data_IF_627021484404
#
_entry.id   IF_627021484404
#
_cell.length_a   1.000
_cell.length_b   1.000
_cell.length_c   1.000
_cell.angle_alpha   90.00
_cell.angle_beta   90.00
_cell.angle_gamma   90.00
#
_symmetry.space_group_name_H-M   'P 1'
#
loop_
_entity.id
_entity.type
_entity.pdbx_description
1 polymer ?
#
# COMPACT_ATOMS: atom_id res chain seq x y z
N UNK A 1 30.29 -0.39 -17.69
CA UNK A 1 29.11 -0.82 -18.76
C UNK A 1 27.90 -1.62 -18.34
N UNK A 2 28.72 -2.95 -18.36
CA UNK A 2 28.16 -3.75 -18.67
C UNK A 2 27.21 -4.18 -17.00
N UNK A 3 28.21 -4.48 -16.27
CA UNK A 3 27.18 -3.63 -14.93
C UNK A 3 26.48 -3.45 -13.88
N UNK A 4 26.19 -2.07 -14.79
CA UNK A 4 25.17 -1.72 -14.51
C UNK A 4 24.17 -1.78 -15.19
N UNK A 5 23.99 -2.10 -16.32
CA UNK A 5 23.41 -2.60 -16.99
C UNK A 5 22.93 -3.96 -16.39
N UNK A 6 23.19 -4.79 -16.00
CA UNK A 6 22.68 -5.96 -15.33
C UNK A 6 22.02 -6.07 -14.08
N UNK A 7 22.72 -4.41 -13.35
CA UNK A 7 21.86 -4.20 -12.06
C UNK A 7 20.55 -3.66 -12.26
N UNK A 8 20.53 -3.00 -13.51
CA UNK A 8 19.42 -2.46 -13.91
C UNK A 8 18.12 -3.70 -14.45
N UNK A 9 18.49 -4.43 -14.71
CA UNK A 9 17.74 -5.62 -15.26
C UNK A 9 17.15 -6.14 -13.84
N UNK A 10 18.01 -5.90 -12.56
CA UNK A 10 17.44 -6.53 -11.19
C UNK A 10 16.22 -5.79 -10.71
N UNK A 11 16.39 -4.65 -11.56
CA UNK A 11 15.31 -3.54 -10.78
C UNK A 11 14.03 -3.86 -11.17
N UNK A 12 13.76 -4.53 -12.10
CA UNK A 12 12.58 -4.61 -13.07
C UNK A 12 11.73 -6.11 -12.09
N UNK A 13 10.95 -5.87 -11.63
CA UNK A 13 9.57 -6.07 -11.23
C UNK A 13 9.29 -7.61 -12.23
N UNK A 14 8.81 -8.36 -12.11
CA UNK A 14 8.41 -10.14 -12.88
C UNK A 14 6.94 -9.25 -13.50
N UNK A 15 6.51 -10.00 -14.10
CA UNK A 15 5.05 -9.39 -14.90
C UNK A 15 3.95 -9.55 -13.83
N UNK A 16 4.15 -11.05 -13.30
CA UNK A 16 3.23 -11.45 -12.05
C UNK A 16 3.26 -10.86 -10.77
N UNK A 17 4.44 -10.25 -10.43
CA UNK A 17 4.55 -9.22 -9.38
C UNK A 17 3.76 -7.74 -9.31
N UNK A 18 4.21 -7.66 -10.46
CA UNK A 18 3.76 -6.24 -10.97
C UNK A 18 2.13 -6.18 -10.68
N UNK A 19 1.16 -7.20 -11.59
CA UNK A 19 -0.14 -7.79 -11.22
C UNK A 19 -0.36 -7.96 -10.26
N UNK A 20 0.25 -8.54 -9.12
CA UNK A 20 -0.10 -9.20 -7.86
C UNK A 20 -0.16 -7.76 -7.17
N UNK A 21 0.54 -7.12 -7.43
CA UNK A 21 0.83 -5.51 -6.40
C UNK A 21 -0.60 -4.85 -7.10
N UNK A 22 -0.67 -4.81 -7.87
CA UNK A 22 -2.12 -4.08 -8.64
C UNK A 22 -3.17 -4.60 -8.16
N UNK A 23 -3.26 -5.55 -8.44
CA UNK A 23 -4.18 -6.62 -7.63
C UNK A 23 -4.41 -6.08 -6.24
N UNK A 24 -3.94 -6.24 -5.34
CA UNK A 24 -3.89 -6.30 -4.06
C UNK A 24 -4.08 -4.22 -3.98
N UNK A 25 -3.25 -3.51 -4.37
CA UNK A 25 -3.62 -2.13 -4.39
C UNK A 25 -5.73 -1.90 -4.44
N UNK A 26 -5.89 -2.67 -5.67
CA UNK A 26 -6.94 -2.36 -6.42
C UNK A 26 -7.93 -2.82 -5.12
N UNK A 27 -7.74 -3.98 -4.64
CA UNK A 27 -8.74 -4.60 -3.87
C UNK A 27 -8.87 -4.03 -2.66
N UNK A 28 -7.42 -3.36 -2.04
CA UNK A 28 -7.36 -2.48 -0.62
C UNK A 28 -8.58 -1.82 -1.02
N UNK A 29 -8.26 -0.65 -1.87
CA UNK A 29 -8.67 0.75 -2.11
C UNK A 29 -9.98 0.23 -2.07
N UNK A 30 -10.56 -0.24 -3.23
CA UNK A 30 -12.01 -1.31 -2.97
C UNK A 30 -12.84 -1.50 -2.04
N UNK A 31 -12.32 -1.96 -0.97
CA UNK A 31 -12.63 -2.64 -0.06
C UNK A 31 -12.93 -1.48 1.27
N UNK A 32 -11.76 -1.05 1.49
CA UNK A 32 -11.34 0.14 2.35
C UNK A 32 -12.33 1.34 1.95
N UNK A 33 -12.74 2.06 0.81
CA UNK A 33 -13.89 2.84 0.67
C UNK A 33 -15.00 2.37 0.61
N UNK A 34 -15.62 1.01 0.18
CA UNK A 34 -16.73 0.29 0.60
C UNK A 34 -16.74 0.43 2.09
N UNK A 35 -15.64 -0.12 3.06
CA UNK A 35 -16.22 0.17 4.54
C UNK A 35 -16.53 1.54 4.71
N UNK A 36 -16.06 2.48 4.10
CA UNK A 36 -15.90 3.55 5.07
C UNK A 36 -16.94 4.58 4.58
N UNK A 37 -17.67 4.02 3.29
CA UNK A 37 -19.31 4.81 2.64
C UNK A 37 -20.16 3.75 3.49
N UNK A 38 -20.26 2.57 3.78
CA UNK A 38 -21.19 1.89 4.25
C UNK A 38 -20.95 2.30 5.95
N UNK A 39 -19.38 2.71 6.60
CA UNK A 39 -19.90 3.11 8.30
C UNK A 39 -20.28 4.43 7.95
N UNK A 40 -20.18 5.29 7.17
CA UNK A 40 -20.65 6.65 7.21
C UNK A 40 -22.18 6.87 6.92
N UNK A 41 -22.63 5.63 6.50
CA UNK A 41 -24.50 5.56 6.51
C UNK A 41 -25.09 4.44 7.47
N UNK A 42 -24.09 4.36 8.27
CA UNK A 42 -24.86 3.62 9.22
C UNK A 42 -25.86 3.47 10.10
N UNK A 43 -26.83 3.31 10.28
CA UNK A 43 -27.74 3.05 11.00
C UNK A 43 -27.80 2.77 12.35
N UNK A 44 -28.95 2.56 13.57
CA UNK A 44 -28.55 2.12 14.52
C UNK A 44 -28.86 0.46 14.71
N UNK A 45 -29.12 -0.02 13.86
CA UNK A 45 -28.44 -1.44 13.63
C UNK A 45 -27.53 -2.27 13.74
N UNK A 46 -26.37 -1.61 13.49
CA UNK A 46 -24.99 -1.34 13.85
C UNK A 46 -24.34 -1.95 12.44
N UNK A 47 -23.45 -3.04 12.75
CA UNK A 47 -22.40 -3.03 11.09
C UNK A 47 -23.39 -4.31 10.47
N UNK A 48 -23.73 -4.51 8.92
CA UNK A 48 -24.20 -5.06 8.10
C UNK A 48 -22.90 -5.96 7.72
N UNK A 49 -23.62 -7.09 7.43
CA UNK A 49 -22.91 -8.72 7.00
C UNK A 49 -21.57 -7.72 5.89
N UNK A 50 -22.49 -7.23 4.88
CA UNK A 50 -21.16 -6.53 3.78
C UNK A 50 -20.08 -5.81 4.59
N UNK A 51 -20.41 -4.81 5.53
CA UNK A 51 -19.68 -4.36 5.81
C UNK A 51 -18.63 -4.70 6.71
N UNK A 52 -18.75 -6.25 7.47
CA UNK A 52 -17.93 -6.91 8.00
C UNK A 52 -17.20 -7.62 6.89
N UNK A 53 -17.33 -8.43 5.84
CA UNK A 53 -16.85 -8.87 4.97
C UNK A 53 -15.79 -7.51 4.32
N UNK A 54 -16.58 -6.20 4.47
CA UNK A 54 -15.20 -5.87 3.56
C UNK A 54 -14.26 -5.22 4.43
N UNK A 55 -14.22 -5.17 5.39
CA UNK A 55 -13.19 -5.18 6.32
C UNK A 55 -12.53 -6.11 6.88
N UNK A 56 -12.93 -7.84 6.63
CA UNK A 56 -12.01 -8.69 6.53
C UNK A 56 -11.05 -9.06 5.23
N UNK A 57 -12.06 -8.86 4.19
CA UNK A 57 -11.16 -8.64 2.57
C UNK A 57 -10.00 -7.63 2.67
N UNK A 58 -10.40 -6.24 3.15
CA UNK A 58 -9.22 -5.41 3.21
C UNK A 58 -7.95 -6.11 4.35
N UNK A 59 -8.30 -6.56 5.30
CA UNK A 59 -7.04 -7.28 6.50
C UNK A 59 -6.31 -8.15 5.17
N UNK A 60 -7.09 -9.18 4.45
CA UNK A 60 -6.51 -10.40 4.03
C UNK A 60 -5.48 -9.75 2.90
N UNK A 61 -6.25 -8.57 2.09
CA UNK A 61 -5.45 -8.05 1.11
C UNK A 61 -3.90 -7.02 1.62
N UNK A 62 -4.37 -6.57 2.78
CA UNK A 62 -3.17 -5.98 3.81
C UNK A 62 -2.05 -6.72 3.83
N UNK A 63 -2.87 -7.94 4.59
CA UNK A 63 -1.68 -9.35 4.50
C UNK A 63 -0.87 -9.43 3.70
N UNK A 64 -1.55 -9.59 2.66
CA UNK A 64 -0.82 -9.89 1.28
C UNK A 64 -0.18 -8.65 0.75
N UNK A 65 -0.16 -7.56 0.90
CA UNK A 65 0.28 -6.31 0.63
C UNK A 65 1.96 -6.70 1.34
N UNK A 66 1.48 -6.61 2.80
CA UNK A 66 2.83 -6.57 3.52
C UNK A 66 3.80 -7.60 3.31
N UNK A 67 3.47 -9.04 2.78
CA UNK A 67 4.28 -9.47 2.23
C UNK A 67 4.89 -10.03 1.07
N UNK A 68 4.18 -9.24 -0.09
CA UNK A 68 4.64 -8.71 -1.24
C UNK A 68 5.85 -7.61 -0.80
N UNK A 69 5.60 -6.41 0.37
CA UNK A 69 6.34 -5.12 0.32
C UNK A 69 7.42 -5.84 1.24
N UNK A 70 7.46 -7.22 1.80
CA UNK A 70 8.52 -7.40 2.34
C UNK A 70 9.70 -8.61 1.87
N UNK A 71 8.74 -9.05 0.52
CA UNK A 71 9.64 -9.57 -0.63
C UNK A 71 10.49 -8.55 -1.66
N UNK A 72 10.03 -7.60 -1.52
CA UNK A 72 10.52 -6.22 -2.58
C UNK A 72 12.05 -5.65 -1.60
N UNK A 73 11.63 -5.74 -0.05
CA UNK A 73 12.80 -5.01 0.59
C UNK A 73 13.93 -5.52 -0.08
N UNK A 74 14.32 -6.99 -0.13
CA UNK A 74 15.87 -7.55 -0.44
C UNK A 74 16.20 -7.65 -1.76
N UNK A 75 15.36 -7.13 -2.83
CA UNK A 75 15.12 -7.52 -4.12
C UNK A 75 15.29 -6.30 -5.27
N UNK A 76 13.58 -5.62 -5.01
CA UNK A 76 13.67 -4.00 -5.46
C UNK A 76 14.51 -3.10 -5.12
N UNK A 77 14.25 -3.16 -3.83
CA UNK A 77 14.13 -1.52 -2.74
C UNK A 77 15.49 -1.54 -2.96
N UNK A 78 16.68 -2.69 -2.63
CA UNK A 78 17.96 -2.46 -1.93
C UNK A 78 18.66 -2.39 -3.44
N UNK A 79 18.46 -2.72 -4.40
CA UNK A 79 18.92 -2.44 -5.59
C UNK A 79 18.37 -1.41 -6.35
N UNK A 80 17.54 -1.51 -6.79
CA UNK A 80 16.96 0.35 -6.87
C UNK A 80 17.85 1.69 -6.11
N UNK A 81 17.92 1.37 -4.13
CA UNK A 81 18.49 1.94 -3.65
C UNK A 81 20.02 2.25 -4.17
N UNK A 82 20.58 0.92 -4.31
CA UNK A 82 21.75 1.17 -4.68
C UNK A 82 22.57 1.65 -6.14
N UNK A 83 21.42 1.88 -7.03
CA UNK A 83 21.54 2.16 -8.62
C UNK A 83 21.16 4.04 -8.52
N UNK A 84 20.68 4.44 -7.41
CA UNK A 84 20.11 6.06 -7.51
C UNK A 84 19.12 6.06 -8.33
N UNK A 85 18.05 5.00 -8.22
CA UNK A 85 16.82 5.23 -9.24
C UNK A 85 15.83 5.56 -8.71
N UNK A 86 14.83 6.57 -8.56
CA UNK A 86 13.95 6.82 -8.39
C UNK A 86 13.56 6.99 -6.71
N UNK A 87 14.56 7.07 -5.41
CA UNK A 87 14.83 6.48 -4.47
C UNK A 87 13.80 7.92 -3.86
N UNK A 88 13.20 9.05 -3.82
CA UNK A 88 12.49 9.30 -3.41
C UNK A 88 11.05 9.25 -3.35
N UNK A 89 10.42 8.83 -4.61
CA UNK A 89 9.18 8.28 -4.50
C UNK A 89 9.18 6.40 -3.90
N UNK A 90 10.18 6.17 -4.41
CA UNK A 90 9.82 4.61 -3.86
C UNK A 90 10.20 4.44 -2.15
N UNK A 91 11.18 5.48 -1.20
CA UNK A 91 11.39 6.04 -0.15
C UNK A 91 10.01 6.33 0.68
N UNK A 92 9.13 7.31 -0.33
CA UNK A 92 7.83 7.81 -0.21
C UNK A 92 7.00 6.95 0.50
N UNK A 93 6.61 5.58 -0.89
CA UNK A 93 5.67 4.14 -0.65
C UNK A 93 6.33 3.33 0.13
N UNK A 94 7.13 3.52 0.21
CA UNK A 94 7.80 2.79 1.98
C UNK A 94 7.49 2.99 3.15
N UNK A 95 7.57 4.15 3.22
CA UNK A 95 7.03 5.39 4.32
C UNK A 95 5.24 5.03 4.40
N UNK A 96 4.88 5.29 3.62
CA UNK A 96 3.24 5.14 3.40
C UNK A 96 2.85 3.64 3.83
N UNK A 97 3.48 2.59 2.87
CA UNK A 97 3.10 1.34 3.44
C UNK A 97 3.43 1.16 5.13
N UNK A 98 4.35 1.63 5.51
CA UNK A 98 4.63 1.26 6.79
C UNK A 98 3.45 1.79 8.10
N UNK A 99 3.00 3.51 7.89
CA UNK A 99 2.61 3.89 8.15
C UNK A 99 0.76 3.96 8.19
N UNK A 100 0.75 3.23 6.87
CA UNK A 100 -0.73 2.43 6.62
C UNK A 100 -0.61 1.16 7.54
N UNK A 101 0.58 0.11 7.99
CA UNK A 101 0.58 -0.46 8.42
C UNK A 101 0.36 -0.14 10.26
N UNK A 102 1.05 0.45 10.86
CA UNK A 102 0.97 0.95 11.84
C UNK A 102 -0.53 1.69 12.17
N UNK A 103 -1.19 2.31 11.83
CA UNK A 103 -2.77 2.58 11.33
C UNK A 103 -3.62 2.01 11.89
N UNK A 104 -3.36 1.20 10.74
CA UNK A 104 -4.04 -0.10 10.27
C UNK A 104 -4.33 -1.02 11.91
N UNK A 105 -3.14 -1.24 12.24
CA UNK A 105 -2.69 -1.92 13.37
C UNK A 105 -3.77 -1.31 14.66
N UNK A 106 -3.01 0.04 14.68
CA UNK A 106 -3.98 1.13 15.91
C UNK A 106 -5.19 0.98 15.88
N UNK A 107 -6.09 0.70 14.73
CA UNK A 107 -7.15 0.86 14.58
C UNK A 107 -7.79 -0.24 15.38
N UNK A 108 -7.50 -1.50 15.49
CA UNK A 108 -7.37 -2.54 16.36
C UNK A 108 -7.15 -2.52 17.63
N UNK A 109 -6.36 -1.72 17.80
CA UNK A 109 -6.02 -1.77 19.50
C UNK A 109 -5.66 -0.95 20.20
N UNK A 110 -5.91 0.98 19.39
CA UNK A 110 -5.94 1.55 20.29
C UNK A 110 -7.28 2.03 21.23
N UNK A 111 -7.64 2.18 22.50
CA UNK A 111 -8.51 2.43 23.48
C UNK A 111 -9.56 3.20 23.72
N UNK A 112 -8.41 4.63 22.74
CA UNK A 112 -8.83 5.92 22.83
C UNK A 112 -10.13 6.64 21.82
N UNK A 113 -11.08 7.34 21.83
CA UNK A 113 -11.69 7.56 21.08
C UNK A 113 -11.07 8.33 20.34
N UNK A 114 -10.07 9.40 21.33
CA UNK A 114 -9.52 10.49 20.23
C UNK A 114 -8.15 9.98 19.53
N UNK A 115 -7.08 9.19 19.78
CA UNK A 115 -6.48 8.22 18.89
C UNK A 115 -7.03 7.24 18.36
N UNK A 116 -8.22 7.12 18.49
CA UNK A 116 -8.60 5.53 17.14
C UNK A 116 -9.18 6.81 16.12
N UNK A 117 -9.64 7.89 16.54
CA UNK A 117 -10.22 8.89 15.78
C UNK A 117 -9.12 9.43 14.65
N UNK A 118 -7.77 9.79 15.30
CA UNK A 118 -6.80 10.36 14.89
C UNK A 118 -6.31 9.34 13.64
N UNK A 119 -5.66 7.99 14.06
CA UNK A 119 -5.44 6.76 13.59
C UNK A 119 -6.21 6.55 11.93
N UNK A 120 -7.89 6.31 12.05
CA UNK A 120 -8.60 6.32 11.43
C UNK A 120 -8.53 7.44 9.81
N UNK A 121 -8.26 9.07 10.43
CA UNK A 121 -8.12 9.75 9.30
C UNK A 121 -6.56 9.50 8.78
N UNK A 122 -5.80 9.24 9.20
CA UNK A 122 -4.32 9.16 9.09
C UNK A 122 -4.14 7.95 8.20
N UNK A 123 -5.17 6.87 8.52
CA UNK A 123 -4.86 5.53 7.33
C UNK A 123 -5.84 5.66 6.51
N UNK A 124 -6.92 6.76 6.37
CA UNK A 124 -8.06 6.70 5.40
C UNK A 124 -6.96 8.40 4.16
N UNK A 125 -6.34 9.16 4.96
CA UNK A 125 -5.96 10.32 4.01
C UNK A 125 -4.68 9.33 3.01
N UNK A 126 -3.63 8.47 3.63
CA UNK A 126 -2.84 7.76 3.53
C UNK A 126 -3.22 6.64 2.49
N UNK A 127 -4.17 6.17 2.54
CA UNK A 127 -5.08 5.12 2.48
C UNK A 127 -4.93 5.39 0.50
N UNK A 128 -6.00 6.55 0.54
CA UNK A 128 -5.84 7.66 -0.67
C UNK A 128 -4.98 8.18 -1.45
N UNK A 129 -3.27 7.99 -0.57
CA UNK A 129 -2.22 8.37 -1.08
C UNK A 129 -1.62 7.47 -1.53
N UNK A 130 -1.69 6.23 -1.56
CA UNK A 130 -1.13 5.23 -1.78
C UNK A 130 -0.77 5.19 -3.36
N UNK A 131 -2.49 4.47 -3.74
CA UNK A 131 -2.49 4.41 -5.28
C UNK A 131 -1.88 5.61 -6.23
N UNK A 132 -2.20 6.93 -5.78
CA UNK A 132 -1.70 7.84 -6.88
C UNK A 132 -0.06 7.88 -6.85
N UNK A 133 0.57 7.82 -5.62
CA UNK A 133 1.59 7.58 -5.17
C UNK A 133 2.49 6.82 -6.04
N UNK A 134 1.85 4.94 -6.46
CA UNK A 134 2.13 4.33 -7.14
C UNK A 134 2.40 4.93 -8.08
N UNK A 135 1.12 4.63 -8.78
CA UNK A 135 0.98 5.40 -10.15
C UNK A 135 2.20 6.67 -10.84
N UNK A 136 2.57 7.36 -9.94
CA UNK A 136 3.92 8.30 -9.77
C UNK A 136 4.85 7.76 -10.00
N UNK A 137 5.54 6.68 -8.83
CA UNK A 137 6.73 5.84 -8.67
C UNK A 137 6.71 4.87 -10.36
N UNK A 138 5.52 4.70 -11.12
CA UNK A 138 5.49 3.79 -11.89
C UNK A 138 5.71 4.61 -12.94
N UNK A 139 5.26 5.78 -13.48
CA UNK A 139 5.52 6.58 -14.67
C UNK A 139 6.94 7.00 -14.47
N UNK A 140 7.11 7.56 -13.57
CA UNK A 140 8.50 8.39 -13.80
C UNK A 140 9.75 6.78 -13.50
N UNK A 141 9.54 5.63 -12.96
CA UNK A 141 10.38 4.52 -13.07
C UNK A 141 10.44 4.04 -14.52
N UNK A 142 9.57 4.24 -15.14
CA UNK A 142 9.34 4.33 -16.95
C UNK A 142 10.15 5.10 -17.91
N UNK A 143 10.25 6.21 -17.31
CA UNK A 143 10.74 7.50 -18.08
C UNK A 143 12.33 7.33 -17.72
N UNK A 144 12.75 6.83 -16.65
CA UNK A 144 14.29 6.88 -16.26
C UNK A 144 15.11 5.86 -16.89
N UNK A 145 14.06 4.99 -18.00
CA UNK A 145 14.81 3.81 -18.61
C UNK A 145 15.73 4.31 -19.54
N UNK A 146 17.01 4.26 -20.15
CA UNK A 146 17.67 3.96 -21.03
C UNK A 146 16.98 3.79 -22.38
#
# INVERSE_FOLDING_TARGET
MKAQVFLLDRVRLLNWQRRAIYAVTVALVLTGLLWWALDANRGENGAGSTQVWSLRLHGMAAMLGLVFFGSLLSSHIRVAWAVNRNRLLGATLAGLTITLALTGYGLYYLGGEMSRSVASWLHLAFGIAMPFTLWLHIVRGRRLRP
#
